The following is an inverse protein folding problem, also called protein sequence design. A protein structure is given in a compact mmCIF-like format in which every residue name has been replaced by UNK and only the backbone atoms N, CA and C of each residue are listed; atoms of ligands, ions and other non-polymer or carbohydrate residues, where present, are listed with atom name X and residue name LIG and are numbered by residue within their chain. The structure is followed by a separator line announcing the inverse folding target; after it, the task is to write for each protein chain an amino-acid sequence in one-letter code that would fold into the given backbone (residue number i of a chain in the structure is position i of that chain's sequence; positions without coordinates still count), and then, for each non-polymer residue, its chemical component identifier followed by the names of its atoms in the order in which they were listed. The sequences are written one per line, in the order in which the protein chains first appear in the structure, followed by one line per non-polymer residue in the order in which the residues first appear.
data_IF_752786034910
#
_entry.id   IF_752786034910
#
_cell.length_a   1.000
_cell.length_b   1.000
_cell.length_c   1.000
_cell.angle_alpha   90.00
_cell.angle_beta   90.00
_cell.angle_gamma   90.00
#
_symmetry.space_group_name_H-M   'P 1'
#
loop_
_entity.id
_entity.type
_entity.pdbx_description
1 polymer ?
#
# COMPACT_ATOMS: atom_id res chain seq x y z
N UNK A 1 16.90 6.22 10.22
CA UNK A 1 16.49 5.78 8.49
C UNK A 1 15.60 4.82 8.41
N UNK A 2 15.90 3.69 8.68
CA UNK A 2 15.20 2.51 8.79
C UNK A 2 13.84 2.67 8.86
N UNK A 3 13.58 2.98 10.71
CA UNK A 3 11.80 3.09 10.97
C UNK A 3 11.05 3.93 9.96
N UNK A 4 11.60 5.03 9.21
CA UNK A 4 11.01 5.95 8.09
C UNK A 4 10.99 5.01 6.86
N UNK A 5 11.71 4.26 6.41
CA UNK A 5 11.90 2.95 4.99
C UNK A 5 10.84 2.23 5.70
N UNK A 6 10.72 1.75 6.48
CA UNK A 6 9.45 0.76 7.10
C UNK A 6 8.34 1.34 7.16
N UNK A 7 7.94 2.52 7.53
CA UNK A 7 6.97 3.33 7.64
C UNK A 7 6.48 3.51 5.97
N UNK A 8 6.98 3.43 5.00
CA UNK A 8 6.98 4.05 3.61
C UNK A 8 6.74 2.98 3.31
N UNK A 9 7.25 1.70 3.29
CA UNK A 9 6.56 0.21 2.88
C UNK A 9 5.11 0.23 3.16
N UNK A 10 4.75 0.59 4.86
CA UNK A 10 3.81 0.12 5.11
C UNK A 10 2.75 1.06 4.91
N UNK A 11 2.83 2.19 4.00
CA UNK A 11 1.77 2.83 3.73
C UNK A 11 1.69 2.72 2.21
N UNK A 12 2.58 1.95 1.79
CA UNK A 12 2.08 1.67 -0.06
C UNK A 12 1.53 0.26 0.36
N UNK A 13 1.91 -0.60 1.10
CA UNK A 13 1.16 -1.81 0.73
C UNK A 13 -0.02 -1.72 1.65
N UNK A 14 -0.31 -0.70 2.19
CA UNK A 14 -2.00 -0.44 2.77
C UNK A 14 -2.80 0.41 1.85
N UNK A 15 -2.20 0.76 1.25
CA UNK A 15 -2.69 1.71 -0.42
C UNK A 15 -3.16 0.53 -1.32
N UNK A 16 -1.92 -0.30 -1.65
CA UNK A 16 -2.46 -1.88 -2.74
C UNK A 16 -3.77 -2.08 -1.91
N UNK A 17 -3.74 -2.39 -0.59
CA UNK A 17 -5.17 -3.67 -0.03
C UNK A 17 -6.32 -2.50 -0.56
N UNK A 18 -6.25 -1.17 0.20
CA UNK A 18 -7.41 -0.22 -0.29
C UNK A 18 -7.79 -0.34 -1.94
N UNK A 19 -6.66 -0.33 -2.50
CA UNK A 19 -7.09 -0.77 -4.10
C UNK A 19 -7.71 -1.87 -4.35
N UNK A 20 -7.27 -2.71 -3.72
CA UNK A 20 -7.83 -4.63 -4.10
C UNK A 20 -9.21 -4.32 -3.61
N UNK A 21 -9.31 -3.48 -2.34
CA UNK A 21 -10.76 -3.68 -1.37
C UNK A 21 -11.94 -2.79 -2.53
N UNK A 22 -11.34 -1.51 -3.00
CA UNK A 22 -12.23 -1.21 -4.10
C UNK A 22 -12.75 -1.67 -4.93
N UNK A 23 -11.96 -2.12 -5.24
CA UNK A 23 -12.04 -3.20 -7.17
C UNK A 23 -13.27 -3.97 -6.45
N UNK A 24 -13.16 -4.79 -5.43
CA UNK A 24 -14.12 -6.20 -4.88
C UNK A 24 -15.28 -5.16 -4.52
N UNK A 25 -15.05 -4.17 -4.24
CA UNK A 25 -16.50 -3.37 -3.38
C UNK A 25 -17.48 -2.93 -5.15
N UNK A 26 -17.00 -2.50 -6.14
CA UNK A 26 -17.14 -2.11 -7.05
C UNK A 26 -17.82 -3.55 -8.05
N UNK A 27 -17.22 -4.70 -7.92
CA UNK A 27 -17.75 -5.90 -8.37
C UNK A 27 -19.09 -6.20 -8.02
N UNK A 28 -18.71 -6.06 -6.42
CA UNK A 28 -20.17 -6.35 -5.74
C UNK A 28 -21.47 -5.48 -6.22
N UNK A 29 -21.15 -4.19 -6.40
CA UNK A 29 -22.26 -3.54 -7.10
C UNK A 29 -22.38 -2.29 -5.63
N UNK A 30 -21.20 -2.28 -4.66
CA UNK A 30 -21.12 -1.36 -3.43
C UNK A 30 -20.76 -0.24 -3.73
N UNK A 31 -21.21 0.52 -5.04
CA UNK A 31 -20.29 1.87 -5.17
C UNK A 31 -19.91 2.50 -4.47
N UNK A 32 -20.65 3.01 -3.32
CA UNK A 32 -20.11 4.14 -2.56
C UNK A 32 -19.16 3.67 -1.47
N UNK A 33 -19.11 2.36 -1.43
CA UNK A 33 -17.92 1.82 -0.34
C UNK A 33 -16.70 1.72 -1.63
N UNK A 34 -17.00 1.14 -2.89
CA UNK A 34 -15.92 1.22 -3.66
C UNK A 34 -15.29 2.81 -3.58
N UNK A 35 -15.82 3.72 -4.03
CA UNK A 35 -15.37 5.20 -3.82
C UNK A 35 -14.50 5.49 -2.34
N UNK A 36 -15.23 5.07 -1.93
CA UNK A 36 -14.29 5.56 -0.27
C UNK A 36 -13.08 4.56 -0.52
N UNK A 37 -13.26 3.91 -0.66
CA UNK A 37 -11.70 2.84 -0.48
C UNK A 37 -10.63 3.22 -1.83
N UNK A 38 -11.20 3.60 -2.79
CA UNK A 38 -10.58 4.27 -3.64
C UNK A 38 -9.89 5.98 -3.20
N UNK A 39 -10.52 6.29 -2.64
CA UNK A 39 -9.75 7.87 -1.46
C UNK A 39 -8.67 7.29 -0.69
N UNK A 40 -8.99 6.51 -0.06
CA UNK A 40 -7.89 5.85 1.37
C UNK A 40 -7.28 5.32 0.55
N UNK A 41 -6.86 5.00 -0.28
CA UNK A 41 -5.53 4.03 -1.17
C UNK A 41 -4.50 5.25 -2.06
N UNK A 42 -5.35 6.47 -2.57
CA UNK A 42 -5.42 7.79 -2.61
C UNK A 42 -4.61 8.67 -1.52
N UNK A 43 -5.14 8.53 -0.78
CA UNK A 43 -4.28 9.79 0.40
C UNK A 43 -3.10 9.06 1.42
N UNK A 44 -3.06 7.59 1.35
CA UNK A 44 -1.67 6.56 1.63
C UNK A 44 -1.18 6.90 0.94
N UNK A 45 -1.17 6.41 -0.84
CA UNK A 45 -0.15 6.73 -1.54
C UNK A 45 0.70 7.90 -1.21
N UNK A 46 -0.25 9.04 -1.51
CA UNK A 46 0.39 10.87 -1.04
C UNK A 46 1.17 11.03 0.17
N UNK A 47 1.16 10.00 0.97
CA UNK A 47 1.43 10.30 2.62
C UNK A 47 2.62 9.45 2.43
N UNK A 48 2.81 8.13 1.62
CA UNK A 48 4.15 7.55 1.09
C UNK A 48 4.83 8.26 0.16
N UNK A 49 4.47 8.66 -0.72
CA UNK A 49 5.14 9.93 -1.34
C UNK A 49 5.97 10.91 -0.75
N UNK A 50 5.27 11.98 0.33
CA UNK A 50 5.87 12.38 1.17
C UNK A 50 6.49 12.28 2.25
N UNK A 51 6.87 10.90 2.61
CA UNK A 51 7.67 10.92 3.70
C UNK A 51 8.76 10.18 3.00
N UNK A 52 8.70 9.16 1.86
CA UNK A 52 9.73 9.26 0.78
C UNK A 52 11.04 10.45 0.32
N UNK A 53 9.92 11.62 0.03
CA UNK A 53 10.47 12.64 -0.89
C UNK A 53 11.16 13.32 0.49
N UNK A 54 10.60 14.10 1.72
CA UNK A 54 11.43 14.16 2.60
C UNK A 54 12.68 13.53 3.04
N UNK A 55 12.99 12.17 2.99
CA UNK A 55 13.77 11.37 3.76
C UNK A 55 15.00 10.78 2.82
N UNK A 56 14.53 11.30 1.68
CA UNK A 56 15.32 10.77 0.29
C UNK A 56 15.43 9.22 0.35
N UNK A 57 14.47 8.97 0.24
CA UNK A 57 14.71 7.31 0.19
C UNK A 57 13.74 7.31 -1.15
N UNK A 58 14.60 6.07 -2.57
CA UNK A 58 14.65 5.82 -3.44
C UNK A 58 13.12 5.09 -3.03
N UNK A 59 12.26 5.50 -4.10
CA UNK A 59 11.38 4.99 -5.22
C UNK A 59 10.97 3.47 -5.45
N UNK A 60 12.41 3.16 -5.99
CA UNK A 60 12.77 1.41 -6.36
C UNK A 60 12.51 0.53 -4.87
N UNK A 61 14.18 1.35 -4.06
CA UNK A 61 13.52 0.35 -2.86
C UNK A 61 12.31 0.02 -2.25
N UNK A 62 11.52 1.02 -2.30
CA UNK A 62 10.63 1.11 -1.30
C UNK A 62 9.37 -0.06 -2.42
N UNK A 63 9.56 0.08 -3.38
CA UNK A 63 8.60 -0.47 -5.12
C UNK A 63 8.88 -2.31 -4.63
N UNK A 64 10.43 -2.16 -4.40
CA UNK A 64 10.68 -3.81 -4.39
C UNK A 64 10.70 -4.50 -3.15
N UNK A 65 10.79 -3.92 -1.67
CA UNK A 65 10.41 -4.07 -0.52
C UNK A 65 8.96 -4.15 -0.54
N UNK A 66 8.41 -3.58 -1.01
CA UNK A 66 6.71 -3.87 -1.17
C UNK A 66 6.25 -5.54 -1.74
N UNK A 67 6.94 -5.38 -2.87
CA UNK A 67 6.61 -6.91 -3.52
C UNK A 67 7.26 -7.42 -3.13
N UNK A 68 8.60 -7.53 -2.35
CA UNK A 68 9.10 -8.70 -1.65
C UNK A 68 7.89 -9.21 -0.43
N UNK A 69 7.42 -8.08 -0.02
CA UNK A 69 6.18 -8.32 0.77
C UNK A 69 5.14 -9.22 0.79
N UNK A 70 4.82 -8.64 -0.54
CA UNK A 70 3.86 -9.23 -1.44
C UNK A 70 4.04 -10.82 -1.74
N UNK A 71 5.14 -11.11 -1.96
CA UNK A 71 5.50 -12.43 -2.30
C UNK A 71 6.17 -13.46 -1.04
N UNK A 72 5.66 -13.04 0.17
CA UNK A 72 5.52 -13.84 1.06
C UNK A 72 4.58 -14.94 0.71
N UNK A 73 4.75 -16.49 0.96
CA UNK A 73 3.53 -17.59 0.36
C UNK A 73 2.74 -17.89 2.21
N UNK A 74 1.80 -17.79 1.86
CA UNK A 74 0.75 -18.30 2.93
C UNK A 74 1.67 -20.14 3.07
N UNK A 75 2.58 -20.39 3.88
CA UNK A 75 2.82 -21.23 4.43
C UNK A 75 4.42 -21.71 4.58
N UNK A 76 4.10 -21.80 6.38
CA UNK A 76 5.02 -22.59 6.92
C UNK A 76 3.67 -22.86 8.39
N UNK A 77 3.09 -23.37 8.43
CA UNK A 77 2.59 -24.50 9.27
C UNK A 77 3.62 -24.88 10.05
N UNK A 78 3.19 -24.92 11.61
CA UNK A 78 4.03 -25.57 12.42
C UNK A 78 4.15 -24.95 13.85
#
# INVERSE_FOLDING_TARGET
MEKAFQVCVLLFNQANEYQLTAKLYDSLGYKGQAKRYAHKAEAFNESAYIVRSCLGISFSDVIEAVSAAEACPENKEN
#
